data_IF_226949776261
#
_entry.id   IF_226949776261
#
_cell.length_a   1.000
_cell.length_b   1.000
_cell.length_c   1.000
_cell.angle_alpha   90.00
_cell.angle_beta   90.00
_cell.angle_gamma   90.00
#
_symmetry.space_group_name_H-M   'P 1'
#
loop_
_entity.id
_entity.type
_entity.pdbx_description
1 polymer ?
#
# COMPACT_ATOMS: atom_id res chain seq x y z
N UNK A 1 -25.06 -12.11 -0.44
CA UNK A 1 -23.51 -11.82 -0.52
C UNK A 1 -22.95 -10.98 -0.20
N UNK A 2 -22.33 -11.11 0.83
CA UNK A 2 -21.76 -9.66 1.29
C UNK A 2 -20.10 -10.11 0.85
N UNK A 3 -20.15 -9.52 -1.11
CA UNK A 3 -18.68 -9.70 -1.67
C UNK A 3 -18.00 -8.47 -0.23
N UNK A 4 -17.43 -8.43 0.14
CA UNK A 4 -16.46 -7.54 0.83
C UNK A 4 -15.45 -7.13 0.03
N UNK A 5 -15.81 -5.67 -0.12
CA UNK A 5 -15.35 -4.90 -1.17
C UNK A 5 -13.70 -4.34 -1.00
N UNK A 6 -13.62 -4.95 0.54
CA UNK A 6 -12.12 -4.51 1.02
C UNK A 6 -10.81 -5.60 0.65
N UNK A 7 -12.13 -6.92 0.25
CA UNK A 7 -10.21 -7.96 -0.22
C UNK A 7 -9.40 -7.03 -0.86
N UNK A 8 -8.32 -7.64 -0.48
CA UNK A 8 -7.00 -7.52 -1.20
C UNK A 8 -6.96 -8.62 -2.41
N UNK A 9 -6.63 -8.24 -3.46
CA UNK A 9 -5.94 -9.17 -4.27
C UNK A 9 -4.70 -10.14 -3.76
N UNK A 10 -4.37 -11.45 -4.37
CA UNK A 10 -3.11 -11.20 -3.71
C UNK A 10 -1.86 -10.71 -4.36
N UNK A 11 -1.82 -10.09 -5.39
CA UNK A 11 -0.54 -9.02 -5.65
C UNK A 11 -0.80 -7.81 -4.89
N UNK A 12 -2.07 -7.22 -4.54
CA UNK A 12 -2.15 -6.38 -3.06
C UNK A 12 -1.98 -6.68 -2.06
N UNK A 13 -2.32 -7.67 -1.61
CA UNK A 13 -1.63 -8.22 -0.18
C UNK A 13 -0.34 -8.72 -0.13
N UNK A 14 0.19 -9.06 -1.15
CA UNK A 14 1.86 -8.76 -1.11
C UNK A 14 2.33 -7.38 -0.77
N UNK A 15 1.76 -6.45 -1.67
CA UNK A 15 2.32 -5.40 -1.82
C UNK A 15 2.09 -4.40 -0.29
N UNK A 16 1.00 -4.68 0.67
CA UNK A 16 0.44 -4.19 1.55
C UNK A 16 1.05 -4.93 2.23
N UNK A 17 1.74 -6.06 2.43
CA UNK A 17 2.46 -7.00 3.49
C UNK A 17 3.89 -5.92 3.25
N UNK A 18 4.31 -5.73 2.34
CA UNK A 18 5.90 -5.48 1.98
C UNK A 18 6.15 -3.79 2.96
N UNK A 19 4.71 -2.93 2.43
CA UNK A 19 4.59 -1.58 3.11
C UNK A 19 4.60 -1.82 4.61
N UNK A 20 4.07 -2.95 5.40
CA UNK A 20 3.86 -3.22 6.71
C UNK A 20 4.66 -3.28 7.04
N UNK A 21 6.07 -4.23 6.51
CA UNK A 21 7.27 -4.69 7.03
C UNK A 21 8.24 -3.60 6.95
N UNK A 22 8.31 -2.66 5.91
CA UNK A 22 9.02 -1.63 5.84
C UNK A 22 8.84 -0.58 6.44
N UNK A 23 7.56 -0.28 6.97
CA UNK A 23 7.30 0.62 7.74
C UNK A 23 7.62 0.62 9.19
N UNK A 24 7.99 1.22 10.11
CA UNK A 24 8.11 1.31 11.46
C UNK A 24 7.05 1.41 12.15
N UNK A 25 6.19 1.19 12.97
CA UNK A 25 4.96 0.74 13.62
C UNK A 25 5.00 2.64 13.86
N UNK A 26 3.58 3.00 13.06
CA UNK A 26 3.26 3.99 13.01
C UNK A 26 3.87 5.33 12.62
N UNK A 27 5.00 5.26 11.91
CA UNK A 27 5.97 5.64 10.79
C UNK A 27 4.85 6.57 9.85
N UNK A 28 5.00 7.47 9.46
CA UNK A 28 4.85 8.40 8.27
C UNK A 28 5.75 8.17 6.76
N UNK A 29 5.44 7.52 5.96
CA UNK A 29 6.33 7.83 4.66
C UNK A 29 5.64 8.06 3.51
N UNK A 30 6.32 8.77 2.37
CA UNK A 30 5.49 9.36 1.19
C UNK A 30 5.20 7.91 0.25
N UNK A 31 4.45 8.70 -1.18
CA UNK A 31 3.97 7.71 -1.86
C UNK A 31 5.12 6.83 -2.65
N UNK A 32 6.27 8.17 -3.00
CA UNK A 32 7.55 7.62 -3.76
C UNK A 32 7.83 6.43 -2.59
N UNK A 33 8.08 6.73 -1.67
CA UNK A 33 8.73 5.43 -0.55
C UNK A 33 8.44 4.27 -0.24
N UNK A 34 6.57 4.53 -0.70
CA UNK A 34 5.56 3.07 -0.79
C UNK A 34 5.87 2.20 -1.97
N UNK A 35 5.50 3.14 -2.85
CA UNK A 35 6.40 2.27 -4.67
C UNK A 35 7.78 1.88 -4.68
N UNK A 36 8.94 2.58 -4.09
CA UNK A 36 9.91 1.74 -4.00
C UNK A 36 9.87 0.38 -3.20
N UNK A 37 9.60 0.33 -2.15
CA UNK A 37 9.05 -0.69 -1.26
C UNK A 37 8.19 -1.86 -1.67
N UNK A 38 7.35 -1.57 -2.67
CA UNK A 38 6.31 -2.66 -3.66
C UNK A 38 7.35 -3.23 -4.74
N UNK A 39 8.18 -2.32 -5.49
CA UNK A 39 9.04 -2.30 -6.20
C UNK A 39 10.38 -3.59 -6.03
N UNK A 40 10.74 -3.09 -5.02
CA UNK A 40 11.65 -4.00 -3.99
C UNK A 40 11.09 -5.58 -4.38
N UNK A 41 9.68 -5.80 -4.59
CA UNK A 41 8.97 -7.11 -4.54
C UNK A 41 9.43 -7.77 -6.17
N UNK A 42 9.83 -7.66 -6.77
CA UNK A 42 9.80 -7.91 -8.60
C UNK A 42 8.83 -7.19 -9.27
N UNK A 43 8.47 -5.98 -8.73
CA UNK A 43 6.89 -5.56 -9.16
C UNK A 43 7.87 -3.71 -9.95
N UNK A 44 7.11 -3.81 -11.46
CA UNK A 44 7.50 -2.52 -12.12
C UNK A 44 6.98 -1.02 -11.80
N UNK A 45 7.91 -0.24 -11.67
CA UNK A 45 7.44 0.84 -10.87
C UNK A 45 5.86 1.58 -11.41
N UNK A 46 5.45 1.47 -12.48
CA UNK A 46 4.32 1.66 -13.05
C UNK A 46 3.35 0.84 -12.10
N UNK A 47 3.56 -0.40 -12.25
CA UNK A 47 2.41 -1.56 -11.24
C UNK A 47 2.19 -1.32 -9.80
N UNK A 48 3.59 -0.62 -9.46
CA UNK A 48 3.54 -0.58 -8.25
C UNK A 48 3.22 0.62 -7.52
N UNK A 49 3.02 1.90 -8.32
CA UNK A 49 1.93 3.23 -8.10
C UNK A 49 -0.02 2.40 -8.86
N UNK A 50 0.11 2.03 -9.35
CA UNK A 50 -1.34 1.20 -9.85
C UNK A 50 -1.74 0.30 -8.26
N UNK A 51 -0.56 -0.22 -7.33
CA UNK A 51 -1.14 -1.47 -6.58
C UNK A 51 -1.60 -0.70 -5.52
N UNK A 52 -0.43 1.06 -5.23
CA UNK A 52 -0.39 1.67 -4.07
C UNK A 52 -1.94 2.47 -4.21
N UNK A 53 -2.14 2.85 -5.45
CA UNK A 53 -3.53 3.95 -5.72
C UNK A 53 -4.75 2.75 -5.03
N UNK A 54 -4.71 1.56 -5.61
CA UNK A 54 -5.57 0.44 -5.14
C UNK A 54 -5.46 0.53 -3.50
N UNK A 55 -4.76 0.67 -2.83
CA UNK A 55 -5.02 0.42 -1.50
C UNK A 55 -4.93 1.15 -0.79
N UNK A 56 -5.08 2.73 -1.68
CA UNK A 56 -5.61 3.99 -0.66
C UNK A 56 -7.29 3.94 -1.04
N UNK A 57 -6.98 3.55 -2.34
CA UNK A 57 -9.04 3.58 -2.50
C UNK A 57 -9.54 2.30 -1.49
N UNK A 58 -9.22 1.37 -1.37
CA UNK A 58 -9.64 0.37 -0.44
C UNK A 58 -9.86 0.90 1.26
N UNK A 59 -8.63 1.78 1.16
CA UNK A 59 -8.64 2.40 2.61
C UNK A 59 -8.10 1.63 3.51
N UNK A 60 -7.08 1.11 3.32
CA UNK A 60 -5.62 0.02 3.74
C UNK A 60 -4.35 1.45 4.08
N UNK A 61 -4.20 2.55 3.27
CA UNK A 61 -3.73 3.07 3.20
C UNK A 61 -4.50 4.42 3.11
N UNK A 62 -3.88 6.10 3.52
CA UNK A 62 -4.51 6.96 3.70
C UNK A 62 -3.62 8.17 4.12
N UNK A 63 -3.72 9.13 3.01
CA UNK A 63 -3.37 10.27 2.83
C UNK A 63 -3.07 11.49 3.77
N UNK A 64 -2.05 11.76 4.48
CA UNK A 64 -2.15 12.72 5.64
C UNK A 64 -1.76 14.22 4.78
N UNK A 65 -1.33 15.28 5.87
CA UNK A 65 -1.06 16.43 5.40
C UNK A 65 0.57 16.04 5.20
N UNK A 66 1.28 14.95 5.67
CA UNK A 66 2.74 14.70 5.90
C UNK A 66 2.63 13.36 5.20
N UNK A 67 2.44 12.85 4.68
CA UNK A 67 2.75 11.49 3.95
C UNK A 67 1.41 10.73 3.93
N UNK A 68 1.77 9.30 3.46
CA UNK A 68 0.79 8.44 3.78
C UNK A 68 0.85 7.30 5.27
N UNK A 69 -0.44 6.98 5.76
CA UNK A 69 -0.48 5.96 6.69
C UNK A 69 -0.95 5.19 6.64
N UNK A 70 -0.96 3.49 7.16
CA UNK A 70 -1.58 2.66 7.61
C UNK A 70 -2.73 2.58 8.41
N UNK A 71 -3.86 2.20 7.45
CA UNK A 71 -5.09 1.99 8.50
C UNK A 71 -4.58 0.68 9.11
N UNK A 72 -5.28 0.88 10.51
CA UNK A 72 -4.87 -0.11 11.62
C UNK A 72 -6.35 -0.47 12.21
#
# INVERSE_FOLDING_TARGET
>A
MRHSANRLTPTQQTAFEQIEQAVATDELFTPETAIDWISAGDVEHAEAEALLEKLLLKGYLYETDTGLRITK
#
